data_IF_734690923807
#
_entry.id   IF_734690923807
#
_cell.length_a   1.000
_cell.length_b   1.000
_cell.length_c   1.000
_cell.angle_alpha   90.00
_cell.angle_beta   90.00
_cell.angle_gamma   90.00
#
_symmetry.space_group_name_H-M   'P 1'
#
loop_
_entity.id
_entity.type
_entity.pdbx_description
1 polymer ?
#
# COMPACT_ATOMS: atom_id res chain seq x y z
N UNK A 1 1.25 25.66 -2.56
CA UNK A 1 2.29 25.38 -2.21
C UNK A 1 2.79 25.90 -0.63
N UNK A 2 3.31 24.79 0.30
CA UNK A 2 3.53 25.11 2.05
C UNK A 2 4.93 26.35 1.81
N UNK A 3 4.77 26.80 2.04
CA UNK A 3 5.80 28.25 2.59
C UNK A 3 6.28 28.64 3.82
N UNK A 4 5.35 28.34 5.18
CA UNK A 4 5.63 28.50 6.15
C UNK A 4 4.88 27.78 7.31
N UNK A 5 5.84 27.81 8.30
CA UNK A 5 6.04 26.69 9.58
C UNK A 5 3.87 26.39 10.33
N UNK A 6 3.25 27.79 9.58
CA UNK A 6 2.31 28.27 10.10
C UNK A 6 1.05 27.75 9.28
N UNK A 7 1.40 27.06 7.95
CA UNK A 7 0.54 27.02 7.02
C UNK A 7 0.84 25.08 7.31
N UNK A 8 1.93 24.61 7.93
CA UNK A 8 1.98 23.56 7.75
C UNK A 8 1.26 23.11 9.22
N UNK A 9 1.36 24.08 10.22
CA UNK A 9 0.66 23.36 11.51
C UNK A 9 -0.87 23.86 11.25
N UNK A 10 -1.42 24.78 10.58
CA UNK A 10 -2.69 24.61 9.91
C UNK A 10 -3.64 23.40 9.15
N UNK A 11 -2.64 23.04 8.46
CA UNK A 11 -2.83 21.56 7.65
C UNK A 11 -2.95 20.44 8.77
N UNK A 12 -2.25 20.44 9.99
CA UNK A 12 -2.24 19.30 10.78
C UNK A 12 -3.67 19.33 11.55
N UNK A 13 -3.92 20.63 12.00
CA UNK A 13 -4.98 21.07 12.89
C UNK A 13 -6.14 20.85 12.18
N UNK A 14 -6.42 21.22 10.67
CA UNK A 14 -7.30 20.88 9.81
C UNK A 14 -7.83 19.07 9.81
N UNK A 15 -7.06 18.10 10.13
CA UNK A 15 -7.01 16.84 10.44
C UNK A 15 -7.85 16.36 11.93
N UNK A 16 -8.47 17.63 12.74
CA UNK A 16 -9.07 16.81 14.14
C UNK A 16 -10.54 16.91 13.89
N UNK A 17 -11.50 16.39 13.95
CA UNK A 17 -12.61 16.47 13.95
C UNK A 17 -13.40 15.82 15.12
N UNK A 18 -14.98 16.04 15.14
CA UNK A 18 -15.46 16.00 16.10
C UNK A 18 -15.99 14.03 15.98
N UNK A 19 -15.60 13.93 17.09
CA UNK A 19 -15.69 12.53 17.49
C UNK A 19 -17.00 11.74 16.71
N UNK A 20 -18.48 12.49 16.46
CA UNK A 20 -18.77 12.08 16.14
C UNK A 20 -18.82 11.99 14.34
N UNK A 21 -17.91 12.25 13.69
CA UNK A 21 -17.27 12.33 12.74
C UNK A 21 -16.07 11.40 12.60
N UNK A 22 -15.72 10.93 13.67
CA UNK A 22 -14.85 9.72 13.01
C UNK A 22 -14.80 8.85 11.73
N UNK A 23 -13.69 8.73 11.42
CA UNK A 23 -13.70 7.68 10.70
C UNK A 23 -12.62 6.71 10.78
N UNK A 24 -12.02 5.05 10.03
CA UNK A 24 -11.45 4.50 10.23
C UNK A 24 -10.38 4.09 9.02
N UNK A 25 -9.75 3.72 8.35
CA UNK A 25 -9.21 3.36 6.96
C UNK A 25 -8.26 1.89 7.46
N UNK A 26 -8.25 1.33 6.66
CA UNK A 26 -7.39 0.30 6.69
C UNK A 26 -6.64 0.14 5.76
N UNK A 27 -5.24 -0.10 5.57
CA UNK A 27 -4.45 -0.91 4.45
C UNK A 27 -3.74 -1.78 4.64
N UNK A 28 -3.62 -2.81 3.34
CA UNK A 28 -3.41 -4.27 3.74
C UNK A 28 -2.18 -4.64 2.46
N UNK A 29 -1.06 -5.03 3.05
CA UNK A 29 -0.05 -5.09 1.89
C UNK A 29 -0.05 -6.42 2.01
N UNK A 30 0.64 -7.15 0.31
CA UNK A 30 0.82 -8.22 0.40
C UNK A 30 1.86 -8.41 -0.83
N UNK A 31 2.37 -9.85 -0.63
CA UNK A 31 3.42 -10.28 -1.38
C UNK A 31 3.26 -11.01 -2.37
N UNK A 32 3.42 -10.64 -3.41
CA UNK A 32 3.17 -11.62 -5.23
C UNK A 32 4.33 -12.76 -5.67
N UNK A 33 3.65 -13.88 -5.74
CA UNK A 33 4.88 -14.85 -6.49
C UNK A 33 4.54 -15.04 -7.46
N UNK A 34 5.52 -15.90 -8.48
CA UNK A 34 5.20 -16.86 -9.09
C UNK A 34 4.56 -17.97 -8.54
N UNK A 35 3.58 -18.66 -9.02
CA UNK A 35 3.15 -20.13 -8.26
C UNK A 35 3.90 -21.56 -8.89
N UNK A 36 4.79 -21.05 -9.98
CA UNK A 36 5.33 -22.10 -10.56
C UNK A 36 6.77 -21.82 -9.83
N UNK A 37 7.37 -21.29 -9.08
CA UNK A 37 8.94 -21.04 -9.09
C UNK A 37 9.47 -20.51 -7.46
N UNK A 38 7.99 -19.95 -7.19
CA UNK A 38 8.21 -18.89 -5.67
C UNK A 38 9.04 -17.91 -6.11
N UNK A 39 9.19 -17.26 -7.07
CA UNK A 39 10.26 -16.26 -7.03
C UNK A 39 9.32 -14.33 -7.42
N UNK A 40 9.00 -13.81 -6.49
CA UNK A 40 8.60 -12.49 -6.60
C UNK A 40 8.52 -12.15 -7.87
N UNK A 41 7.03 -11.56 -8.59
CA UNK A 41 6.92 -11.54 -9.82
C UNK A 41 7.74 -10.21 -9.97
N UNK A 42 7.97 -9.92 -11.35
CA UNK A 42 8.44 -8.77 -12.16
C UNK A 42 6.84 -7.47 -12.49
N UNK A 43 7.29 -6.26 -12.22
CA UNK A 43 6.74 -5.19 -13.09
C UNK A 43 5.56 -5.47 -14.80
N UNK A 44 6.43 -6.13 -15.38
CA UNK A 44 5.68 -6.94 -16.59
C UNK A 44 4.20 -7.36 -15.82
N UNK A 45 4.96 -8.24 -14.55
CA UNK A 45 3.44 -9.04 -14.40
C UNK A 45 2.82 -8.07 -13.37
N UNK A 46 3.35 -7.00 -12.65
CA UNK A 46 2.37 -6.27 -12.49
C UNK A 46 1.16 -5.37 -13.17
N UNK A 47 1.58 -5.11 -14.28
CA UNK A 47 1.30 -4.28 -15.46
C UNK A 47 0.03 -5.51 -15.89
N UNK A 48 0.07 -6.53 -15.96
CA UNK A 48 -0.92 -7.60 -16.65
C UNK A 48 -2.01 -7.57 -15.59
N UNK A 49 -1.46 -7.89 -14.21
CA UNK A 49 -2.63 -7.80 -13.08
C UNK A 49 -3.30 -6.80 -12.84
N UNK A 50 -2.66 -5.73 -12.99
CA UNK A 50 -3.56 -3.99 -13.06
C UNK A 50 -4.44 -3.34 -14.10
N UNK A 51 -3.85 -4.10 -15.63
CA UNK A 51 -4.99 -4.26 -16.55
C UNK A 51 -5.62 -5.28 -16.89
N UNK A 52 -5.95 -6.60 -15.90
CA UNK A 52 -6.99 -7.21 -15.40
C UNK A 52 -7.87 -6.65 -14.31
N UNK A 53 -7.67 -5.49 -13.51
CA UNK A 53 -7.92 -5.47 -12.67
C UNK A 53 -9.15 -4.12 -13.01
N UNK A 54 -8.86 -3.37 -14.15
CA UNK A 54 -9.62 -2.35 -14.49
C UNK A 54 -11.36 -3.22 -15.12
N UNK A 55 -11.51 -4.65 -15.44
CA UNK A 55 -12.38 -5.15 -15.78
C UNK A 55 -13.53 -5.20 -14.22
N UNK A 56 -13.16 -4.71 -12.84
CA UNK A 56 -13.74 -4.86 -11.83
C UNK A 56 -14.07 -3.39 -11.55
N UNK A 57 -13.74 -2.41 -12.58
CA UNK A 57 -13.81 -0.78 -12.13
C UNK A 57 -12.72 -0.01 -11.72
N UNK A 58 -11.34 -0.20 -11.66
CA UNK A 58 -10.62 0.20 -11.19
C UNK A 58 -9.65 1.24 -12.35
N UNK A 59 -9.67 2.12 -11.75
CA UNK A 59 -8.93 2.95 -12.74
C UNK A 59 -7.31 3.30 -13.06
N UNK A 60 -6.67 3.27 -13.84
CA UNK A 60 -5.29 3.35 -13.51
C UNK A 60 -4.91 4.47 -13.09
N UNK A 61 -3.51 4.74 -12.36
CA UNK A 61 -2.48 5.97 -11.97
C UNK A 61 -1.48 6.03 -12.73
N UNK A 62 -1.07 6.50 -13.25
CA UNK A 62 0.26 6.61 -13.92
C UNK A 62 1.24 7.43 -14.09
N UNK A 63 2.68 6.75 -13.58
CA UNK A 63 3.89 7.89 -13.74
C UNK A 63 4.53 7.71 -14.64
N UNK A 64 4.80 8.90 -15.17
CA UNK A 64 4.79 8.85 -17.18
C UNK A 64 4.65 7.55 -17.82
N UNK A 65 4.72 6.49 -18.33
CA UNK A 65 4.21 5.93 -18.86
C UNK A 65 3.78 4.30 -18.41
N UNK A 66 4.22 4.35 -16.60
CA UNK A 66 4.02 3.05 -15.85
C UNK A 66 2.73 3.63 -15.23
N UNK A 67 2.29 1.98 -15.45
CA UNK A 67 1.28 2.21 -14.35
C UNK A 67 1.92 1.79 -13.04
N UNK A 68 1.40 2.40 -11.79
CA UNK A 68 2.41 2.90 -10.81
C UNK A 68 1.07 1.95 -9.34
N UNK A 69 -0.55 2.70 -9.62
CA UNK A 69 -1.73 2.58 -8.87
C UNK A 69 -2.74 2.15 -9.48
N UNK A 70 -3.44 2.01 -8.77
CA UNK A 70 -5.10 1.49 -9.48
C UNK A 70 -5.83 2.84 -8.22
N UNK A 71 -7.09 3.24 -8.70
CA UNK A 71 -7.86 3.78 -7.82
C UNK A 71 -9.89 3.44 -8.12
N UNK A 72 -10.53 3.58 -7.19
CA UNK A 72 -11.83 2.76 -7.46
C UNK A 72 -12.70 3.21 -5.60
N UNK A 73 -13.65 4.72 -6.47
CA UNK A 73 -13.93 5.57 -5.56
C UNK A 73 -12.68 6.28 -4.50
N UNK A 74 -13.13 5.82 -3.23
CA UNK A 74 -12.21 6.27 -2.19
C UNK A 74 -11.08 5.65 -2.06
N UNK A 75 -10.79 4.06 -2.36
CA UNK A 75 -9.29 3.21 -2.26
C UNK A 75 -8.50 3.16 -3.52
N UNK A 76 -7.00 2.77 -3.12
CA UNK A 76 -6.32 2.99 -4.28
C UNK A 76 -5.81 1.35 -4.08
N UNK A 77 -5.31 0.94 -4.87
CA UNK A 77 -4.23 -0.43 -4.78
C UNK A 77 -3.01 0.31 -5.19
N UNK A 78 -2.21 0.32 -4.52
CA UNK A 78 -0.51 1.04 -4.76
C UNK A 78 0.66 -0.19 -4.82
N UNK A 79 1.51 0.02 -5.62
CA UNK A 79 2.77 -0.80 -6.06
C UNK A 79 3.21 -0.58 -4.83
N UNK A 80 4.07 -1.33 -4.14
CA UNK A 80 5.45 -1.09 -2.92
C UNK A 80 6.37 -1.61 -3.47
N UNK A 81 7.95 -1.18 -2.70
CA UNK A 81 8.82 -1.94 -3.09
C UNK A 81 8.91 -3.31 -3.57
N UNK A 82 9.77 -3.50 -4.41
CA UNK A 82 9.69 -4.87 -4.53
C UNK A 82 8.83 -5.61 -5.04
N UNK A 83 7.59 -4.97 -6.02
CA UNK A 83 6.32 -5.38 -6.35
C UNK A 83 5.63 -5.68 -5.46
N UNK A 84 5.56 -5.66 -4.18
CA UNK A 84 4.34 -5.87 -2.82
C UNK A 84 3.31 -5.05 -3.73
N UNK A 85 1.79 -5.38 -3.21
CA UNK A 85 0.34 -4.59 -3.53
C UNK A 85 0.05 -4.26 -1.80
N UNK A 86 -0.88 -3.07 -1.94
CA UNK A 86 -1.38 -2.00 -0.85
C UNK A 86 -2.91 -2.07 -1.09
N UNK A 87 -3.61 -2.31 -0.48
CA UNK A 87 -4.73 -1.44 -0.25
C UNK A 87 -4.79 -0.68 0.32
N UNK A 88 -5.00 0.63 0.07
CA UNK A 88 -5.56 1.62 0.86
C UNK A 88 -6.44 1.91 0.83
N UNK A 89 -7.49 1.47 1.79
CA UNK A 89 -8.73 1.56 2.08
C UNK A 89 -10.39 2.74 1.95
N UNK A 90 -10.91 2.94 2.01
CA UNK A 90 -11.95 3.77 2.11
C UNK A 90 -11.33 4.73 3.50
N UNK A 91 -12.49 5.71 3.72
CA UNK A 91 -12.88 6.32 5.13
C UNK A 91 -14.28 5.42 5.56
N UNK A 92 -14.31 4.58 6.71
CA UNK A 92 -15.41 3.90 7.09
C UNK A 92 -15.90 4.19 8.05
N UNK A 93 -16.93 3.89 8.54
CA UNK A 93 -17.46 4.63 10.01
C UNK A 93 -17.48 2.96 10.88
N UNK A 94 -17.01 1.85 10.47
CA UNK A 94 -16.98 0.69 11.55
C UNK A 94 -16.17 -0.89 10.73
N UNK A 95 -15.99 -1.57 11.46
CA UNK A 95 -14.99 -2.14 11.44
C UNK A 95 -15.65 -3.33 10.32
N UNK A 96 -17.07 -3.57 10.56
CA UNK A 96 -18.24 -4.38 9.41
C UNK A 96 -18.31 -3.72 8.07
N UNK A 97 -17.71 -2.23 7.58
CA UNK A 97 -17.84 -1.94 6.53
C UNK A 97 -16.20 -2.33 6.01
N UNK A 98 -14.98 -2.27 6.80
CA UNK A 98 -13.96 -2.78 6.39
C UNK A 98 -13.68 -4.13 6.16
N UNK A 99 -14.55 -5.18 6.87
CA UNK A 99 -14.49 -6.34 6.61
C UNK A 99 -14.52 -6.54 4.83
N UNK A 100 -16.18 -6.17 4.67
CA UNK A 100 -16.24 -6.26 3.80
C UNK A 100 -15.57 -5.63 2.37
N UNK A 101 -15.16 -4.42 2.71
CA UNK A 101 -13.85 -3.58 2.09
C UNK A 101 -12.94 -4.49 1.21
N UNK A 102 -12.56 -5.35 2.59
CA UNK A 102 -11.21 -6.34 2.23
C UNK A 102 -11.71 -7.77 1.81
N UNK A 103 -12.71 -8.46 2.10
CA UNK A 103 -13.66 -9.24 1.18
C UNK A 103 -13.49 -9.12 -0.26
N UNK A 104 -13.98 -7.70 -1.01
CA UNK A 104 -14.58 -7.69 -1.81
C UNK A 104 -13.05 -7.33 -2.83
N UNK A 105 -12.33 -6.85 -2.56
CA UNK A 105 -10.42 -6.40 -2.42
C UNK A 105 -9.94 -7.97 -3.01
N UNK A 106 -10.04 -9.04 -2.02
CA UNK A 106 -9.53 -10.67 -1.80
C UNK A 106 -10.09 -10.80 -3.21
N UNK A 107 -11.32 -10.87 -2.94
CA UNK A 107 -12.35 -11.55 -3.88
C UNK A 107 -11.75 -11.19 -5.53
N UNK A 108 -11.91 -10.19 -6.06
CA UNK A 108 -11.38 -9.47 -7.32
C UNK A 108 -9.73 -9.80 -7.44
N UNK A 109 -9.14 -9.71 -6.44
CA UNK A 109 -7.54 -9.70 -6.64
C UNK A 109 -8.02 -11.30 -6.78
N UNK A 110 -8.07 -12.52 -6.17
CA UNK A 110 -8.02 -14.07 -6.52
C UNK A 110 -8.48 -14.27 -8.30
N UNK A 111 -9.24 -13.55 -8.42
CA UNK A 111 -10.08 -14.18 -9.60
C UNK A 111 -8.51 -13.29 -10.54
N UNK A 112 -8.23 -12.37 -10.72
CA UNK A 112 -7.24 -12.01 -11.43
C UNK A 112 -5.68 -13.01 -11.18
N UNK A 113 -4.93 -13.28 -9.75
CA UNK A 113 -3.96 -13.58 -9.83
C UNK A 113 -4.07 -15.19 -9.95
N UNK A 114 -5.61 -15.65 -9.97
CA UNK A 114 -5.73 -17.14 -10.40
C UNK A 114 -5.11 -17.16 -11.71
N UNK A 115 -6.00 -16.31 -12.76
CA UNK A 115 -6.03 -16.66 -14.46
C UNK A 115 -4.20 -16.24 -14.99
N UNK A 116 -3.39 -15.58 -13.72
CA UNK A 116 -2.22 -15.29 -14.38
C UNK A 116 -1.31 -16.30 -13.53
N UNK A 117 -1.33 -17.44 -12.83
CA UNK A 117 -0.45 -18.23 -11.97
C UNK A 117 0.38 -17.17 -11.05
N UNK A 118 -0.53 -16.59 -10.40
CA UNK A 118 0.19 -15.04 -9.04
C UNK A 118 -0.38 -16.17 -7.81
N UNK A 119 0.68 -16.33 -7.30
CA UNK A 119 0.24 -16.69 -5.43
C UNK A 119 0.43 -15.34 -4.97
N UNK A 120 -0.76 -15.34 -4.47
CA UNK A 120 -0.60 -13.96 -2.64
C UNK A 120 -0.42 -14.96 -1.65
N UNK A 121 0.66 -14.07 -0.88
CA UNK A 121 0.95 -14.01 0.17
C UNK A 121 1.02 -13.23 1.34
N UNK A 122 0.33 -13.09 2.52
CA UNK A 122 0.20 -12.81 3.35
C UNK A 122 0.96 -12.84 4.84
N UNK A 123 2.06 -12.29 4.92
CA UNK A 123 2.94 -12.78 6.14
C UNK A 123 3.56 -11.12 5.85
N UNK A 124 4.18 -10.91 7.34
CA UNK A 124 4.69 -9.41 8.01
C UNK A 124 6.36 -9.35 7.12
N UNK A 125 6.74 -10.82 6.95
CA UNK A 125 8.40 -10.90 6.23
C UNK A 125 8.46 -11.77 5.48
N UNK A 126 9.07 -11.01 4.10
CA UNK A 126 9.57 -12.46 2.89
C UNK A 126 10.04 -13.19 3.65
N UNK A 127 9.55 -14.60 3.20
CA UNK A 127 9.97 -16.20 4.16
C UNK A 127 11.18 -16.85 2.84
N UNK A 128 11.23 -16.27 1.76
CA UNK A 128 12.18 -17.01 0.63
C UNK A 128 13.08 -16.38 -0.08
N UNK A 129 12.52 -14.61 -0.55
CA UNK A 129 13.41 -14.24 -1.42
C UNK A 129 14.50 -13.72 -0.81
N UNK A 130 16.14 -13.62 -0.64
CA UNK A 130 17.36 -12.77 -0.89
C UNK A 130 17.04 -11.47 -1.44
N UNK A 131 17.06 -10.00 -0.65
CA UNK A 131 17.11 -8.86 -0.94
C UNK A 131 17.38 -8.39 -2.62
N UNK A 132 18.78 -9.48 -2.86
CA UNK A 132 19.28 -9.11 -4.29
C UNK A 132 18.50 -9.89 -4.83
N UNK A 133 17.33 -11.06 -4.76
CA UNK A 133 16.64 -11.35 -5.56
C UNK A 133 15.70 -10.71 -6.32
N UNK A 134 14.61 -9.85 -5.16
CA UNK A 134 13.48 -8.92 -5.46
C UNK A 134 13.61 -7.78 -6.56
N UNK A 135 12.82 -8.03 -7.42
CA UNK A 135 12.83 -7.48 -8.81
C UNK A 135 12.35 -5.89 -8.05
N UNK A 136 12.82 -4.97 -9.03
CA UNK A 136 12.28 -3.52 -8.55
C UNK A 136 11.50 -2.94 -9.67
N UNK A 137 10.28 -1.95 -9.37
CA UNK A 137 9.54 -1.25 -9.90
C UNK A 137 9.70 0.03 -10.59
N UNK A 138 8.91 0.05 -11.65
CA UNK A 138 9.32 1.59 -12.36
C UNK A 138 9.08 3.14 -10.97
N UNK A 139 8.59 2.99 -10.25
CA UNK A 139 8.55 4.64 -9.52
C UNK A 139 9.63 5.00 -8.62
N UNK A 140 9.79 6.38 -9.26
CA UNK A 140 10.83 6.93 -8.78
C UNK A 140 11.40 7.27 -7.63
N UNK A 141 10.44 7.04 -6.81
CA UNK A 141 10.32 7.14 -5.16
C UNK A 141 11.22 6.26 -4.64
N UNK A 142 10.79 4.48 -5.18
CA UNK A 142 11.47 4.32 -4.92
C UNK A 142 13.54 3.88 -5.32
N UNK A 143 13.82 4.14 -6.28
CA UNK A 143 14.90 4.36 -6.78
C UNK A 143 15.67 5.00 -5.84
N UNK A 144 15.36 6.42 -5.39
CA UNK A 144 15.56 7.39 -4.69
C UNK A 144 16.10 6.65 -3.37
N UNK A 145 14.79 5.92 -2.66
CA UNK A 145 14.42 5.60 -1.36
C UNK A 145 16.14 4.25 -1.32
N UNK A 146 16.24 3.79 -2.12
CA UNK A 146 17.07 2.31 -2.41
C UNK A 146 18.26 2.81 -1.75
N UNK A 147 18.65 4.03 -2.54
CA UNK A 147 20.09 4.63 -2.25
C UNK A 147 20.49 5.49 -1.32
N UNK A 148 19.10 6.29 -0.50
CA UNK A 148 19.49 6.60 0.82
C UNK A 148 19.23 6.15 1.99
N UNK A 149 18.29 5.18 1.79
CA UNK A 149 17.78 4.03 3.37
C UNK A 149 19.17 3.50 3.90
N UNK A 150 19.96 2.83 2.97
CA UNK A 150 21.31 2.06 3.43
C UNK A 150 22.27 3.35 4.14
N UNK A 151 22.04 4.68 4.05
CA UNK A 151 22.80 5.43 5.02
C UNK A 151 22.13 5.48 6.39
N UNK A 152 20.96 4.83 6.39
CA UNK A 152 20.54 5.27 7.83
C UNK A 152 20.04 3.74 8.78
N UNK A 153 20.90 2.59 8.18
CA UNK A 153 20.93 1.64 8.53
C UNK A 153 21.05 0.23 7.63
N UNK A 154 21.81 -0.82 8.47
CA UNK A 154 21.57 -2.30 7.46
C UNK A 154 20.84 -3.19 7.01
N UNK A 155 19.85 -2.76 7.69
CA UNK A 155 18.25 -3.68 7.46
C UNK A 155 17.28 -2.52 6.86
N UNK A 156 17.81 -1.55 6.53
CA UNK A 156 16.79 -0.77 6.42
C UNK A 156 16.24 -0.72 4.52
N UNK A 157 16.93 -1.89 3.87
CA UNK A 157 16.61 -2.11 2.63
C UNK A 157 15.52 -3.89 2.71
N UNK A 158 15.80 -4.48 3.90
CA UNK A 158 15.25 -5.41 4.14
C UNK A 158 13.74 -5.12 5.03
N UNK A 159 13.78 -4.22 5.45
CA UNK A 159 12.70 -3.82 5.80
C UNK A 159 11.54 -2.93 4.61
N UNK A 160 12.52 -2.37 3.61
CA UNK A 160 11.24 -1.84 2.65
C UNK A 160 11.18 -2.56 1.40
N UNK A 161 11.65 -3.92 1.30
CA UNK A 161 11.36 -4.69 -0.06
C UNK A 161 11.04 -6.09 0.44
N UNK A 162 11.12 -6.52 1.98
CA UNK A 162 11.02 -7.63 2.75
C UNK A 162 9.84 -7.88 3.54
N UNK A 163 9.03 -6.39 3.90
CA UNK A 163 8.00 -6.51 4.55
C UNK A 163 6.46 -6.17 4.06
N UNK A 164 5.56 -6.71 4.76
CA UNK A 164 4.35 -6.37 4.37
C UNK A 164 3.31 -6.26 6.05
N UNK A 165 2.73 -5.12 5.91
CA UNK A 165 1.99 -4.84 7.09
C UNK A 165 0.60 -4.62 6.99
N UNK A 166 -0.08 -4.41 8.06
CA UNK A 166 -1.65 -4.13 8.44
C UNK A 166 -1.56 -2.97 9.14
N UNK A 167 -2.03 -1.76 8.32
CA UNK A 167 -1.98 -0.58 9.06
C UNK A 167 -3.58 -0.12 9.43
N UNK A 168 -3.78 0.50 10.46
CA UNK A 168 -5.26 0.92 10.87
C UNK A 168 -4.80 2.36 11.42
N UNK A 169 -5.84 3.48 10.51
CA UNK A 169 -5.61 4.69 10.70
C UNK A 169 -6.86 4.74 10.98
N UNK A 170 -7.17 5.74 12.33
CA UNK A 170 -7.82 6.29 12.87
C UNK A 170 -8.14 8.33 13.07
N UNK A 171 -8.76 8.38 13.15
CA UNK A 171 -9.10 10.29 13.00
C UNK A 171 -8.92 10.64 14.75
N UNK A 172 -8.61 12.14 15.21
CA UNK A 172 -8.77 12.17 16.53
C UNK A 172 -9.21 13.84 16.52
N UNK A 173 -9.28 13.90 18.04
CA UNK A 173 -10.81 15.10 18.01
C UNK A 173 -9.33 16.08 18.81
N UNK A 174 -8.11 15.84 19.09
CA UNK A 174 -7.73 17.12 19.49
C UNK A 174 -5.69 16.53 19.49
N UNK A 175 -5.02 17.56 18.98
CA UNK A 175 -3.33 17.38 19.27
C UNK A 175 -3.21 16.51 20.66
N UNK A 176 -3.75 17.04 21.85
CA UNK A 176 -3.70 15.79 23.09
C UNK A 176 -4.19 14.61 22.47
N UNK A 177 -5.47 14.51 22.47
CA UNK A 177 -5.67 13.12 21.87
C UNK A 177 -5.28 12.50 20.78
N UNK A 178 -4.48 13.06 19.75
CA UNK A 178 -3.48 12.26 19.17
C UNK A 178 -1.91 11.86 19.65
N UNK A 179 -1.59 13.22 21.03
CA UNK A 179 -0.60 12.82 21.79
C UNK A 179 -0.40 10.95 22.46
N UNK A 180 -2.08 10.89 22.60
CA UNK A 180 -2.20 9.74 23.61
C UNK A 180 -1.80 8.35 22.64
N UNK A 181 -2.27 8.62 21.55
CA UNK A 181 -2.39 7.01 20.75
C UNK A 181 -0.64 6.79 20.25
N UNK A 182 -0.54 7.78 20.84
CA UNK A 182 1.71 7.20 21.13
C UNK A 182 2.01 6.64 21.97
N UNK A 183 1.48 6.42 23.22
CA UNK A 183 1.99 6.36 24.48
C UNK A 183 0.90 4.82 24.73
#
# INVERSE_FOLDING_TARGET
>A
MIDSKEKIINYFKSGVKEPKNFKIGIEHEKFLFNNSDNKRIDYSKIKEMFSALLEFGWNPVFEKENIIALNKGGKNITLEPGNQIELSGDKLNHMHEACAESQDYLFELKQVTKKLDIKIVSAGFDPISKLNEIPNNPKQRYELMTKDMPLGGELSLDMMYRTCGTQLNIDYSSEEDLSLIHI
#
